data_IF_377320049941
#
_entry.id   IF_377320049941
#
_cell.length_a   1.000
_cell.length_b   1.000
_cell.length_c   1.000
_cell.angle_alpha   90.00
_cell.angle_beta   90.00
_cell.angle_gamma   90.00
#
_symmetry.space_group_name_H-M   'P 1'
#
loop_
_entity.id
_entity.type
_entity.pdbx_description
1 polymer ?
#
# COMPACT_ATOMS: atom_id res chain seq x y z
N UNK A 1 14.31 -7.13 -4.16
CA UNK A 1 13.35 -6.82 -2.27
C UNK A 1 13.00 -8.05 -2.04
N UNK A 2 13.29 -8.59 -0.35
CA UNK A 2 12.59 -9.37 -0.26
C UNK A 2 11.54 -9.65 0.38
N UNK A 3 10.10 -10.25 0.34
CA UNK A 3 9.26 -10.24 0.90
C UNK A 3 9.02 -9.44 2.31
N UNK A 4 10.09 -9.21 2.79
CA UNK A 4 10.00 -8.37 4.18
C UNK A 4 10.52 -6.74 3.69
N UNK A 5 11.36 -6.68 2.87
CA UNK A 5 11.77 -5.40 2.41
C UNK A 5 10.19 -4.42 1.71
N UNK A 6 9.60 -5.51 1.13
CA UNK A 6 8.03 -4.98 0.87
C UNK A 6 7.13 -5.05 1.88
N UNK A 7 7.37 -5.63 2.59
CA UNK A 7 6.11 -5.30 3.64
C UNK A 7 6.47 -4.28 4.32
N UNK A 8 7.38 -3.77 4.94
CA UNK A 8 8.10 -2.76 5.30
C UNK A 8 7.41 -1.59 4.76
N UNK A 9 8.16 -1.48 3.66
CA UNK A 9 7.71 -0.19 2.38
C UNK A 9 6.29 -0.09 2.49
N UNK A 10 5.31 -0.99 2.03
CA UNK A 10 4.19 -1.06 1.87
C UNK A 10 3.53 -0.49 2.66
N UNK A 11 3.49 -1.31 4.17
CA UNK A 11 3.25 -1.20 5.23
C UNK A 11 3.16 0.76 6.12
N UNK A 12 4.70 0.99 5.73
CA UNK A 12 4.52 2.12 5.99
C UNK A 12 4.34 3.17 5.32
N UNK A 13 4.20 3.25 3.71
CA UNK A 13 3.58 4.00 3.17
C UNK A 13 1.75 4.15 3.04
N UNK A 14 1.16 2.80 3.32
CA UNK A 14 0.13 2.66 4.03
C UNK A 14 -0.34 3.16 5.11
N UNK A 15 0.39 3.13 6.26
CA UNK A 15 0.21 4.14 7.42
C UNK A 15 0.35 5.57 6.94
N UNK A 16 1.37 5.82 6.29
CA UNK A 16 1.28 7.82 5.86
C UNK A 16 0.09 8.38 5.18
N UNK A 17 -0.33 7.25 4.40
CA UNK A 17 -1.46 7.58 3.40
C UNK A 17 -2.93 7.45 4.44
N UNK A 18 -2.60 6.66 5.30
CA UNK A 18 -3.92 6.62 6.39
C UNK A 18 -3.74 7.48 7.35
N UNK A 19 -3.33 8.35 7.88
CA UNK A 19 -2.94 9.38 8.45
C UNK A 19 -3.45 10.74 7.92
N UNK A 20 -3.06 10.72 6.86
CA UNK A 20 -3.26 12.20 5.87
C UNK A 20 -4.58 11.73 5.23
N UNK A 21 -5.14 11.08 4.63
CA UNK A 21 -6.08 10.99 4.12
C UNK A 21 -7.34 10.18 4.41
N UNK A 22 -6.97 9.30 5.37
CA UNK A 22 -7.94 8.26 6.02
C UNK A 22 -7.74 6.97 6.01
N UNK A 23 -7.92 5.91 6.37
CA UNK A 23 -7.73 4.73 6.42
C UNK A 23 -8.11 4.06 5.40
N UNK A 24 -9.72 4.13 4.69
CA UNK A 24 -10.20 3.77 3.66
C UNK A 24 -10.01 4.36 2.20
N UNK A 25 -8.62 5.24 2.17
CA UNK A 25 -8.05 5.36 1.26
C UNK A 25 -6.76 4.53 0.97
N UNK A 26 -6.14 4.57 1.92
CA UNK A 26 -5.05 3.19 1.72
C UNK A 26 -5.51 1.52 2.03
N UNK A 27 -7.07 1.46 2.40
CA UNK A 27 -7.57 -0.13 2.27
C UNK A 27 -7.81 -0.05 0.83
N UNK A 28 -8.32 1.61 0.43
CA UNK A 28 -9.26 1.40 -1.35
C UNK A 28 -7.92 0.61 -2.43
N UNK A 29 -6.67 1.02 -2.22
CA UNK A 29 -5.68 0.57 -2.57
C UNK A 29 -5.32 -0.87 -2.90
N UNK A 30 -5.66 -1.46 -1.78
CA UNK A 30 -4.93 -2.98 -1.44
C UNK A 30 -6.61 -3.89 -2.20
N UNK A 31 -7.59 -3.31 -1.86
CA UNK A 31 -9.16 -3.75 -2.54
C UNK A 31 -9.51 -3.62 -4.01
N UNK A 32 -8.25 -2.92 -4.42
CA UNK A 32 -8.04 -2.52 -5.85
C UNK A 32 -7.07 -4.39 -6.86
N UNK A 33 -6.51 -4.65 -6.29
CA UNK A 33 -6.16 -5.58 -6.50
C UNK A 33 -6.21 -7.32 -5.74
N UNK A 34 -7.71 -7.36 -4.97
CA UNK A 34 -8.41 -8.22 -4.10
C UNK A 34 -7.67 -8.51 -2.89
N UNK A 35 -7.02 -7.50 -2.01
CA UNK A 35 -6.63 -7.79 -0.78
C UNK A 35 -6.94 -6.80 0.10
N UNK A 36 -7.03 -6.95 1.87
CA UNK A 36 -7.45 -6.17 2.30
C UNK A 36 -6.25 -5.72 3.26
N UNK A 37 -4.93 -6.38 2.89
CA UNK A 37 -3.46 -5.81 3.53
C UNK A 37 -2.69 -6.14 2.93
N UNK A 38 -1.29 -6.06 3.56
CA UNK A 38 -0.04 -6.97 3.37
C UNK A 38 -0.41 -8.15 2.91
N UNK A 39 -1.11 -8.96 3.94
CA UNK A 39 -0.96 -10.06 4.31
C UNK A 39 -1.61 -10.99 3.37
N UNK A 40 -2.40 -10.68 2.87
CA UNK A 40 -3.09 -10.77 1.70
C UNK A 40 -2.55 -10.74 0.40
N UNK A 41 -1.78 -9.69 0.10
CA UNK A 41 -1.78 -9.46 -0.78
C UNK A 41 -0.68 -10.22 -1.64
N UNK A 42 -0.80 -10.88 -2.78
CA UNK A 42 -0.04 -11.28 -4.07
C UNK A 42 1.06 -10.61 -4.20
N UNK A 43 1.91 -11.42 -4.15
CA UNK A 43 3.37 -10.79 -4.63
C UNK A 43 3.58 -10.17 -6.19
N UNK A 44 3.10 -10.38 -6.75
CA UNK A 44 3.14 -10.18 -8.58
C UNK A 44 2.15 -8.65 -8.55
N UNK A 45 1.87 -8.35 -7.28
CA UNK A 45 1.19 -6.97 -7.34
C UNK A 45 1.75 -5.46 -6.17
N UNK A 46 2.70 -6.05 -5.53
CA UNK A 46 3.91 -5.27 -4.84
C UNK A 46 4.56 -4.24 -5.34
N UNK A 47 4.96 -4.03 -6.46
CA UNK A 47 5.01 -2.84 -7.23
C UNK A 47 3.87 -2.32 -7.37
N UNK A 48 2.90 -2.36 -8.15
CA UNK A 48 1.60 -1.81 -8.22
C UNK A 48 1.12 -1.09 -7.17
N UNK A 49 1.19 -1.73 -6.08
CA UNK A 49 0.32 -1.17 -4.63
C UNK A 49 1.48 -0.55 -4.18
N UNK A 50 2.90 -0.66 -4.08
CA UNK A 50 3.66 0.59 -3.50
C UNK A 50 3.87 1.68 -4.43
N UNK A 51 3.46 1.95 -5.99
CA UNK A 51 3.64 2.80 -6.39
C UNK A 51 2.36 3.82 -6.73
N UNK A 52 0.74 2.87 -6.45
CA UNK A 52 -0.03 3.68 -5.99
C UNK A 52 -0.44 4.09 -5.15
N UNK A 53 0.30 3.54 -3.90
CA UNK A 53 0.27 4.66 -2.40
C UNK A 53 1.32 5.67 -2.39
N UNK A 54 2.64 5.47 -3.31
CA UNK A 54 3.93 6.70 -3.19
C UNK A 54 3.01 7.80 -3.82
N UNK A 55 2.45 7.00 -5.41
CA UNK A 55 1.50 8.37 -5.47
C UNK A 55 0.79 9.01 -5.04
N UNK A 56 -0.08 8.91 -4.58
CA UNK A 56 -1.14 9.52 -3.61
C UNK A 56 -0.59 9.98 -1.68
N UNK A 57 0.54 9.39 -1.81
CA UNK A 57 1.48 10.01 -0.35
C UNK A 57 2.40 11.28 -1.01
N UNK A 58 2.72 11.42 -2.34
CA UNK A 58 3.25 12.53 -3.32
C UNK A 58 2.25 13.11 -3.33
N UNK A 59 1.53 13.16 -3.94
CA UNK A 59 0.50 14.21 -4.35
C UNK A 59 -0.46 15.28 -3.63
N UNK A 60 0.64 15.69 -2.35
CA UNK A 60 0.27 16.86 -1.76
C UNK A 60 -0.18 18.33 -2.05
#
# INVERSE_FOLDING_TARGET
MTKQDWRINIENLAASVSAEYGSEVAESVFRRYGATGFEDLSPIYYDEVFGDLLLINSDN
#
